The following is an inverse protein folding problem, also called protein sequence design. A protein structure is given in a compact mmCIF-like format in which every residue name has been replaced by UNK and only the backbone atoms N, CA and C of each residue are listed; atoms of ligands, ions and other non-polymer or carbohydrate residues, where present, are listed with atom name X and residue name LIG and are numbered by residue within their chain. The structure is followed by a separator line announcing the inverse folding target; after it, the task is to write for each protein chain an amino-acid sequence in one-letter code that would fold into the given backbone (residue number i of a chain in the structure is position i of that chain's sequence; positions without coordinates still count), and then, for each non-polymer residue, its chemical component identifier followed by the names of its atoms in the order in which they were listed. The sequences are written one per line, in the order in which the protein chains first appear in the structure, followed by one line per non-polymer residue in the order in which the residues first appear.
data_IF_503128575547
#
_entry.id   IF_503128575547
#
_cell.length_a   1.000
_cell.length_b   1.000
_cell.length_c   1.000
_cell.angle_alpha   90.00
_cell.angle_beta   90.00
_cell.angle_gamma   90.00
#
_symmetry.space_group_name_H-M   'P 1'
#
loop_
_entity.id
_entity.type
_entity.pdbx_description
1 polymer ?
#
# COMPACT_ATOMS: atom_id res chain seq x y z
N UNK A 1 15.45 -1.40 6.56
CA UNK A 1 14.25 -0.50 7.61
C UNK A 1 13.05 -0.61 6.73
N UNK A 2 12.42 -0.98 8.18
CA UNK A 2 11.08 -0.78 7.39
C UNK A 2 10.25 0.67 7.77
N UNK A 3 9.88 0.88 6.34
CA UNK A 3 8.66 2.19 6.04
C UNK A 3 7.52 1.85 6.79
N UNK A 4 7.01 2.97 7.81
CA UNK A 4 5.42 2.44 8.31
C UNK A 4 4.91 4.27 7.81
N UNK A 5 3.72 4.54 6.87
CA UNK A 5 3.07 5.50 6.61
C UNK A 5 2.15 6.12 7.57
N UNK A 6 1.93 6.92 8.03
CA UNK A 6 0.46 7.20 9.24
C UNK A 6 -0.32 8.28 8.25
N UNK A 7 -1.61 8.08 8.44
CA UNK A 7 -2.76 8.82 8.15
C UNK A 7 -2.67 10.18 8.83
N UNK A 8 -2.65 10.90 8.80
CA UNK A 8 -2.60 12.13 9.65
C UNK A 8 -4.16 12.60 9.99
N UNK A 9 -4.79 12.84 8.29
CA UNK A 9 -6.10 13.16 8.10
C UNK A 9 -6.56 12.11 7.03
N UNK A 10 -7.10 11.17 8.09
CA UNK A 10 -7.79 10.38 7.00
C UNK A 10 -8.94 10.22 6.67
N UNK A 11 -10.00 11.03 7.01
CA UNK A 11 -11.19 11.67 6.04
C UNK A 11 -10.69 12.60 4.42
N UNK A 12 -9.80 12.77 4.93
CA UNK A 12 -9.27 13.91 3.53
C UNK A 12 -8.87 13.19 2.78
N UNK A 13 -7.79 12.11 3.06
CA UNK A 13 -7.34 10.80 2.24
C UNK A 13 -8.85 10.18 1.54
N UNK A 14 -9.21 9.68 2.03
CA UNK A 14 -10.78 8.76 1.83
C UNK A 14 -11.37 9.93 0.70
N UNK A 15 -11.72 11.04 0.52
CA UNK A 15 -12.62 11.99 -0.07
C UNK A 15 -11.41 12.12 -1.20
N UNK A 16 -10.16 12.54 -1.40
CA UNK A 16 -9.19 12.26 -2.57
C UNK A 16 -9.36 11.05 -3.27
N UNK A 17 -9.37 9.87 -2.14
CA UNK A 17 -9.66 8.89 -3.22
C UNK A 17 -11.20 8.29 -3.75
N UNK A 18 -12.15 8.95 -2.73
CA UNK A 18 -13.72 9.44 -3.70
C UNK A 18 -13.56 10.19 -4.97
N UNK A 19 -12.88 10.66 -4.80
CA UNK A 19 -13.06 11.83 -5.69
C UNK A 19 -11.97 10.79 -7.24
N UNK A 20 -11.40 10.64 -6.99
CA UNK A 20 -10.64 9.96 -8.28
C UNK A 20 -10.76 8.40 -8.25
N UNK A 21 -12.08 8.13 -7.48
CA UNK A 21 -12.75 7.10 -7.93
C UNK A 21 -14.01 7.34 -8.55
N UNK A 22 -14.45 8.66 -8.93
CA UNK A 22 -15.91 9.15 -8.95
C UNK A 22 -16.82 8.61 -7.89
N UNK A 23 -16.87 8.51 -6.62
CA UNK A 23 -17.62 7.80 -5.77
C UNK A 23 -17.70 9.15 -4.28
N UNK A 24 -18.11 10.11 -4.16
CA UNK A 24 -18.29 11.25 -3.43
C UNK A 24 -19.15 10.94 -1.97
N UNK A 25 -19.14 9.38 -1.85
CA UNK A 25 -19.85 8.61 -0.95
C UNK A 25 -18.54 7.71 0.49
N UNK A 26 -17.20 8.12 -0.19
CA UNK A 26 -16.40 7.47 0.05
C UNK A 26 -15.86 7.85 1.94
N UNK A 27 -15.77 7.18 2.56
CA UNK A 27 -15.55 7.48 3.94
C UNK A 27 -14.40 6.81 4.37
N UNK A 28 -13.55 7.13 5.23
CA UNK A 28 -12.41 6.41 6.10
C UNK A 28 -12.87 5.19 6.41
N UNK A 29 -14.13 4.64 7.29
CA UNK A 29 -14.13 3.33 7.02
C UNK A 29 -14.45 2.12 5.75
N UNK A 30 -14.65 2.89 4.64
CA UNK A 30 -15.10 1.61 3.50
C UNK A 30 -13.46 1.52 3.22
N UNK A 31 -12.77 2.97 2.80
CA UNK A 31 -11.28 3.04 2.77
C UNK A 31 -10.32 2.03 3.07
N UNK A 32 -10.33 2.23 4.44
CA UNK A 32 -9.65 1.40 5.27
C UNK A 32 -10.34 -0.64 5.00
N UNK A 33 -11.07 -0.58 4.86
CA UNK A 33 -11.80 -1.67 4.70
C UNK A 33 -11.36 -2.78 3.57
N UNK A 34 -11.23 -1.67 2.67
CA UNK A 34 -10.57 -2.02 0.65
C UNK A 34 -8.47 -1.89 1.56
N UNK A 35 -8.29 -1.14 2.23
CA UNK A 35 -7.02 -1.43 2.01
C UNK A 35 -6.53 -2.68 3.20
N UNK A 36 -7.93 -3.41 3.83
CA UNK A 36 -7.68 -4.43 4.91
C UNK A 36 -7.37 -5.92 4.15
N UNK A 37 -8.14 -6.00 2.59
CA UNK A 37 -8.06 -6.84 1.59
C UNK A 37 -6.87 -6.66 0.93
N UNK A 38 -5.71 -6.33 1.21
CA UNK A 38 -4.69 -6.11 0.54
C UNK A 38 -3.77 -6.93 1.46
N UNK A 39 -3.75 -7.32 2.88
CA UNK A 39 -3.16 -7.74 3.89
C UNK A 39 -2.33 -9.45 3.28
N UNK A 40 -3.66 -9.88 2.88
CA UNK A 40 -4.13 -11.58 2.28
C UNK A 40 -3.12 -11.55 1.39
N UNK A 41 -2.57 -10.68 0.18
CA UNK A 41 -1.88 -10.53 -1.01
C UNK A 41 -0.71 -9.49 -0.82
N UNK A 42 -0.37 -9.72 0.38
CA UNK A 42 0.95 -9.24 1.09
C UNK A 42 1.46 -7.64 -0.02
N UNK A 43 0.47 -6.62 -0.27
CA UNK A 43 0.74 -5.74 -0.87
C UNK A 43 1.08 -4.89 0.18
N UNK A 44 0.33 -4.44 1.48
CA UNK A 44 0.28 -4.13 2.52
C UNK A 44 0.48 -5.36 3.74
N UNK A 45 0.90 -4.46 4.60
CA UNK A 45 1.29 -5.02 6.09
C UNK A 45 -0.04 -4.21 7.21
N UNK A 46 -0.33 -5.51 8.59
CA UNK A 46 -1.05 -4.92 9.06
C UNK A 46 0.28 -4.03 10.29
N UNK A 47 0.02 -3.34 11.55
CA UNK A 47 0.60 -2.69 12.08
C UNK A 47 -0.37 -3.07 13.17
N UNK A 48 -0.72 -3.87 14.31
CA UNK A 48 -1.44 -3.86 14.81
C UNK A 48 -1.44 -3.05 16.12
N UNK A 49 -0.58 -2.24 16.77
CA UNK A 49 -0.10 -1.62 17.58
C UNK A 49 -0.15 -0.23 17.30
N UNK A 50 -0.30 0.06 16.25
CA UNK A 50 -0.45 1.92 15.55
C UNK A 50 -1.93 1.82 14.91
N UNK A 51 -2.72 3.02 15.20
CA UNK A 51 -3.94 2.87 14.59
C UNK A 51 -3.66 4.36 13.45
N UNK A 52 -4.32 3.97 12.00
CA UNK A 52 -3.98 5.07 11.24
C UNK A 52 -2.62 4.74 10.04
N UNK A 53 -1.93 3.60 10.83
CA UNK A 53 -0.13 3.18 10.57
C UNK A 53 -0.78 1.67 9.71
N UNK A 54 0.37 2.02 8.20
CA UNK A 54 0.00 1.13 7.62
C UNK A 54 1.62 1.09 6.94
N UNK A 55 1.77 -0.61 6.46
CA UNK A 55 3.32 -0.58 5.94
C UNK A 55 2.94 -1.13 4.44
N UNK A 56 3.74 -0.81 3.54
CA UNK A 56 3.95 -1.78 2.16
C UNK A 56 4.31 -3.34 2.26
N UNK A 57 3.82 -3.83 2.04
CA UNK A 57 4.55 -5.37 2.35
C UNK A 57 5.73 -5.93 1.24
N UNK A 58 6.02 -6.96 1.13
CA UNK A 58 6.65 -7.27 -0.05
C UNK A 58 6.44 -6.64 -1.38
N UNK A 59 5.02 -7.47 -1.77
CA UNK A 59 3.78 -7.19 -2.73
C UNK A 59 3.96 -5.82 -2.82
N UNK A 60 3.81 -4.87 -2.19
CA UNK A 60 3.27 -3.09 -2.79
C UNK A 60 4.13 -2.43 -3.34
N UNK A 61 3.91 -1.24 -3.89
CA UNK A 61 5.02 -0.69 -4.47
C UNK A 61 6.42 -0.37 -3.77
N UNK A 62 7.37 -0.19 -4.32
CA UNK A 62 8.70 0.87 -3.59
C UNK A 62 8.53 2.01 -3.64
N UNK A 63 8.69 2.31 -2.71
CA UNK A 63 8.36 4.03 -2.07
C UNK A 63 9.92 4.63 -2.31
N UNK A 64 11.22 3.98 -2.75
CA UNK A 64 12.39 4.81 -2.52
C UNK A 64 12.42 4.90 -4.49
N UNK A 65 11.55 4.60 -4.75
CA UNK A 65 11.87 4.69 -6.49
C UNK A 65 11.80 6.05 -7.11
N UNK A 66 12.76 6.40 -7.89
CA UNK A 66 12.87 7.39 -8.31
C UNK A 66 11.49 7.88 -9.53
N UNK A 67 10.65 6.83 -9.85
CA UNK A 67 9.70 6.59 -10.68
C UNK A 67 8.61 7.50 -10.14
N UNK A 68 8.01 8.78 -10.34
CA UNK A 68 7.03 9.33 -10.35
C UNK A 68 5.65 8.02 -10.15
N UNK A 69 5.58 7.07 -11.07
CA UNK A 69 4.39 6.30 -11.03
C UNK A 69 4.48 5.02 -9.46
N UNK A 70 5.34 5.37 -9.19
CA UNK A 70 5.51 3.73 -7.99
C UNK A 70 5.19 2.35 -8.29
N UNK A 71 5.82 2.28 -10.21
CA UNK A 71 5.94 1.39 -10.57
C UNK A 71 6.92 0.24 -9.89
N UNK A 72 6.07 -0.83 -9.25
CA UNK A 72 7.47 -1.99 -9.13
C UNK A 72 7.47 -2.97 -10.71
N UNK A 73 9.11 -2.12 -10.73
CA UNK A 73 9.72 -3.02 -12.27
C UNK A 73 9.49 -4.23 -12.10
N UNK A 74 8.61 -5.10 -12.58
CA UNK A 74 8.60 -6.89 -12.64
C UNK A 74 9.49 -7.30 -12.55
N UNK A 75 10.91 -6.72 -12.94
CA UNK A 75 11.65 -7.72 -12.96
C UNK A 75 12.75 -8.19 -11.51
N UNK A 76 12.57 -7.52 -10.31
CA UNK A 76 13.32 -8.16 -9.11
C UNK A 76 12.77 -8.88 -8.43
N UNK A 77 11.51 -9.56 -8.60
CA UNK A 77 10.60 -10.48 -7.94
C UNK A 77 11.58 -11.74 -8.79
N UNK A 78 11.62 -11.57 -10.31
CA UNK A 78 11.86 -12.87 -10.87
C UNK A 78 13.47 -13.19 -10.60
N UNK A 79 14.43 -12.41 -10.54
CA UNK A 79 15.73 -11.94 -10.63
C UNK A 79 15.83 -12.64 -9.56
N UNK A 80 15.49 -12.97 -8.03
CA UNK A 80 15.75 -13.68 -6.96
C UNK A 80 15.15 -15.22 -6.85
N UNK A 81 14.19 -15.39 -7.44
CA UNK A 81 13.28 -16.60 -7.24
C UNK A 81 14.45 -17.01 -8.47
N UNK A 82 15.57 -16.98 -9.33
CA UNK A 82 16.21 -17.67 -10.75
C UNK A 82 17.68 -17.91 -9.79
N UNK A 83 18.00 -17.01 -8.45
CA UNK A 83 19.29 -16.97 -7.91
C UNK A 83 19.34 -18.06 -7.19
N UNK A 84 18.32 -18.47 -6.14
CA UNK A 84 18.26 -19.39 -5.52
C UNK A 84 17.98 -21.17 -5.71
N UNK A 85 17.55 -20.96 -7.15
CA UNK A 85 17.40 -22.72 -7.43
C UNK A 85 18.51 -23.15 -8.62
N UNK A 86 19.59 -22.03 -8.88
CA UNK A 86 21.29 -22.18 -9.73
C UNK A 86 21.98 -22.64 -8.48
#
# INVERSE_FOLDING_TARGET
MKTRSKFVKPDEVAKLWGIQKQNDHMTFEKFSRAMRYHYKNCVLGSVPSQRLVYQFGPKGPDYRTDNPNFVKVKSEYELHSENIYS
#
